data_IF_510975876052
#
_entry.id   IF_510975876052
#
_cell.length_a   1.000
_cell.length_b   1.000
_cell.length_c   1.000
_cell.angle_alpha   90.00
_cell.angle_beta   90.00
_cell.angle_gamma   90.00
#
_symmetry.space_group_name_H-M   'P 1'
#
loop_
_entity.id
_entity.type
_entity.pdbx_description
1 polymer ?
#
# COMPACT_ATOMS: atom_id res chain seq x y z
N UNK A 1 -26.99 -31.88 -102.26
CA UNK A 1 -26.38 -32.25 -101.00
C UNK A 1 -25.06 -31.28 -100.90
N UNK A 2 -25.58 -30.15 -99.88
CA UNK A 2 -24.26 -29.34 -99.33
C UNK A 2 -24.75 -29.51 -97.58
N UNK A 3 -23.88 -30.05 -97.22
CA UNK A 3 -23.25 -30.15 -95.60
C UNK A 3 -23.08 -28.34 -95.04
N UNK A 4 -24.07 -28.20 -94.34
CA UNK A 4 -23.21 -26.24 -93.55
C UNK A 4 -22.65 -27.43 -92.52
N UNK A 5 -21.69 -26.53 -92.06
CA UNK A 5 -20.68 -26.89 -90.78
C UNK A 5 -20.63 -25.87 -89.92
N UNK A 6 -21.37 -25.71 -88.71
CA UNK A 6 -21.75 -24.38 -87.93
C UNK A 6 -20.67 -24.86 -87.14
N UNK A 7 -19.43 -23.85 -86.99
CA UNK A 7 -18.71 -23.62 -86.29
C UNK A 7 -18.72 -22.91 -84.74
N UNK A 8 -19.25 -23.66 -83.58
CA UNK A 8 -19.83 -22.96 -82.45
C UNK A 8 -18.42 -22.88 -81.46
N UNK A 9 -18.16 -21.12 -81.66
CA UNK A 9 -17.24 -20.86 -80.43
C UNK A 9 -17.41 -21.06 -79.06
N UNK A 10 -16.86 -21.82 -78.40
CA UNK A 10 -16.86 -21.41 -76.96
C UNK A 10 -16.22 -20.70 -76.66
N UNK A 11 -17.01 -19.40 -75.75
CA UNK A 11 -16.22 -18.52 -75.34
C UNK A 11 -15.95 -19.00 -73.51
N UNK A 12 -14.88 -19.14 -73.52
CA UNK A 12 -14.63 -19.99 -71.66
C UNK A 12 -14.32 -18.65 -70.78
N UNK A 13 -15.42 -17.98 -70.46
CA UNK A 13 -14.80 -16.95 -68.93
C UNK A 13 -13.90 -17.92 -68.48
N UNK A 14 -12.93 -17.02 -68.19
CA UNK A 14 -12.09 -17.34 -67.51
C UNK A 14 -12.11 -16.52 -66.14
N UNK A 15 -12.91 -16.46 -64.84
CA UNK A 15 -13.52 -16.10 -63.86
C UNK A 15 -11.99 -16.10 -62.78
N UNK A 16 -11.10 -15.37 -63.04
CA UNK A 16 -9.77 -15.32 -62.06
C UNK A 16 -10.36 -14.96 -60.42
N UNK A 17 -10.17 -16.07 -59.63
CA UNK A 17 -10.07 -15.57 -58.23
C UNK A 17 -8.96 -15.43 -58.35
N UNK A 18 -9.25 -13.87 -57.90
CA UNK A 18 -8.26 -13.02 -57.14
C UNK A 18 -7.86 -13.61 -55.41
N UNK A 19 -7.29 -14.76 -55.43
CA UNK A 19 -6.59 -15.08 -54.43
C UNK A 19 -5.78 -13.55 -53.91
N UNK A 20 -6.21 -12.80 -53.00
CA UNK A 20 -5.61 -12.28 -52.19
C UNK A 20 -4.49 -12.76 -51.18
N UNK A 21 -3.50 -13.70 -51.64
CA UNK A 21 -2.90 -14.07 -50.80
C UNK A 21 -1.51 -12.83 -49.96
N UNK A 22 -2.17 -12.41 -49.20
CA UNK A 22 -1.64 -11.18 -48.04
C UNK A 22 -0.68 -12.41 -47.25
N UNK A 23 0.87 -12.01 -47.44
CA UNK A 23 1.81 -12.72 -47.31
C UNK A 23 2.34 -12.01 -45.74
N UNK A 24 1.67 -12.57 -44.63
CA UNK A 24 1.81 -11.92 -43.54
C UNK A 24 3.59 -12.54 -42.78
N UNK A 25 4.20 -11.60 -41.88
CA UNK A 25 5.43 -11.37 -42.23
C UNK A 25 5.99 -12.52 -40.34
N UNK A 26 5.21 -12.39 -39.76
CA UNK A 26 4.52 -12.83 -38.62
C UNK A 26 3.20 -13.45 -37.70
N UNK A 27 2.99 -14.19 -37.45
CA UNK A 27 1.92 -14.76 -35.98
C UNK A 27 1.94 -14.84 -34.97
N UNK A 28 1.22 -14.67 -34.08
CA UNK A 28 0.88 -14.43 -32.67
C UNK A 28 -0.05 -15.15 -31.64
N UNK A 29 -0.01 -15.07 -30.39
CA UNK A 29 -1.67 -14.71 -29.89
C UNK A 29 -1.62 -13.12 -29.14
N UNK A 30 -3.29 -12.65 -28.68
CA UNK A 30 -2.92 -11.64 -27.80
C UNK A 30 -2.39 -11.69 -26.19
N UNK A 31 -1.81 -11.03 -25.40
CA UNK A 31 -1.64 -11.43 -24.30
C UNK A 31 -2.09 -10.03 -23.40
N UNK A 32 -2.36 -9.91 -22.17
CA UNK A 32 -2.25 -8.66 -21.49
C UNK A 32 -1.29 -9.27 -20.19
N UNK A 33 -1.06 -7.79 -19.72
CA UNK A 33 -0.72 -7.86 -18.37
C UNK A 33 -1.34 -8.16 -16.99
N UNK A 34 -1.43 -9.31 -16.95
CA UNK A 34 -2.66 -9.50 -15.69
C UNK A 34 -2.42 -9.33 -13.92
N UNK A 35 -2.63 -8.52 -13.05
CA UNK A 35 -3.00 -7.71 -11.86
C UNK A 35 -3.80 -9.45 -11.14
N UNK A 36 -2.74 -10.25 -10.21
CA UNK A 36 -3.19 -10.48 -9.40
C UNK A 36 -3.65 -10.10 -7.92
N UNK A 37 -5.17 -9.73 -7.82
CA UNK A 37 -5.59 -9.69 -6.47
C UNK A 37 -5.74 -10.25 -5.70
N UNK A 38 -4.79 -10.15 -4.20
CA UNK A 38 -5.02 -11.28 -3.41
C UNK A 38 -5.38 -10.55 -1.52
N UNK A 39 -5.88 -11.39 -0.86
CA UNK A 39 -6.15 -10.65 0.50
C UNK A 39 -4.61 -10.44 1.00
N UNK A 40 -5.00 -9.35 1.79
CA UNK A 40 -3.95 -8.69 2.52
C UNK A 40 -4.15 -9.31 4.40
N UNK A 41 -5.32 -10.04 4.88
CA UNK A 41 -5.41 -10.40 6.12
C UNK A 41 -6.26 -11.62 6.09
N UNK A 42 -6.21 -12.50 6.98
CA UNK A 42 -7.14 -13.55 7.02
C UNK A 42 -8.56 -13.41 7.55
N UNK A 43 -9.10 -14.32 7.28
CA UNK A 43 -10.55 -13.89 7.74
C UNK A 43 -11.94 -14.75 6.62
N UNK A 44 -12.89 -14.13 7.45
CA UNK A 44 -14.11 -14.89 6.38
C UNK A 44 -14.67 -13.48 5.25
N UNK A 45 -14.68 -13.64 3.98
CA UNK A 45 -14.71 -12.92 3.38
C UNK A 45 -16.43 -12.15 3.33
N UNK A 46 -16.83 -11.50 3.92
CA UNK A 46 -17.83 -10.75 4.64
C UNK A 46 -18.90 -10.98 3.19
N UNK A 47 -18.27 -9.87 1.94
CA UNK A 47 -18.63 -9.47 0.78
C UNK A 47 -17.62 -9.37 -0.09
N UNK A 48 -17.68 -9.73 -1.43
CA UNK A 48 -16.78 -9.72 -2.88
C UNK A 48 -17.71 -8.92 -3.99
N UNK A 49 -17.91 -7.89 -4.18
CA UNK A 49 -18.99 -7.26 -5.30
C UNK A 49 -17.82 -7.23 -6.80
N UNK A 50 -17.61 -8.14 -7.25
CA UNK A 50 -16.82 -8.41 -8.18
C UNK A 50 -17.29 -9.68 -9.01
N UNK A 51 -17.72 -9.39 -10.59
CA UNK A 51 -17.84 -11.03 -11.69
C UNK A 51 -16.68 -10.52 -12.88
N UNK A 52 -16.91 -11.85 -13.45
CA UNK A 52 -15.86 -11.64 -14.55
C UNK A 52 -16.61 -11.10 -15.72
N UNK A 53 -15.63 -10.15 -16.13
CA UNK A 53 -16.23 -8.87 -16.93
C UNK A 53 -16.60 -8.05 -16.71
N UNK A 54 -16.48 -7.41 -15.38
CA UNK A 54 -16.83 -6.41 -14.90
C UNK A 54 -15.49 -5.38 -14.79
N UNK A 55 -16.29 -4.11 -15.51
CA UNK A 55 -14.86 -3.05 -15.55
C UNK A 55 -14.91 -2.34 -14.25
N UNK A 56 -13.69 -1.99 -13.47
CA UNK A 56 -13.74 -1.29 -12.00
C UNK A 56 -12.40 -0.27 -12.00
N UNK A 57 -12.41 0.87 -11.46
CA UNK A 57 -11.57 1.51 -11.47
C UNK A 57 -10.69 1.51 -10.30
N UNK A 58 -9.52 1.95 -10.56
CA UNK A 58 -8.73 1.53 -8.97
C UNK A 58 -8.93 2.64 -8.33
N UNK A 59 -8.55 2.14 -6.77
CA UNK A 59 -9.41 2.46 -5.89
C UNK A 59 -10.71 2.41 -5.34
N UNK A 60 -11.00 1.98 -5.97
CA UNK A 60 -12.67 1.13 -5.49
C UNK A 60 -12.43 -0.17 -4.95
N UNK A 61 -13.45 0.32 -3.94
CA UNK A 61 -13.81 -0.80 -2.48
C UNK A 61 -14.44 -1.79 -3.16
N UNK A 62 -14.12 -3.04 -3.13
CA UNK A 62 -15.24 -4.18 -4.05
C UNK A 62 -15.27 -4.96 -3.22
N UNK A 63 -14.92 -5.33 -1.72
CA UNK A 63 -15.29 -6.63 -0.93
C UNK A 63 -15.01 -6.16 0.26
N UNK A 64 -14.96 -6.94 1.22
CA UNK A 64 -14.37 -6.82 3.19
C UNK A 64 -13.84 -7.91 3.94
N UNK A 65 -12.85 -8.33 4.05
CA UNK A 65 -12.53 -9.63 5.22
C UNK A 65 -13.33 -8.91 6.15
N UNK A 66 -13.93 -10.31 7.05
CA UNK A 66 -14.23 -9.67 8.62
C UNK A 66 -12.56 -9.76 9.72
N UNK A 67 -13.04 -8.45 9.91
CA UNK A 67 -12.16 -8.11 10.91
C UNK A 67 -12.53 -7.55 12.43
N UNK A 68 -13.35 -8.54 12.68
CA UNK A 68 -14.02 -8.39 14.20
C UNK A 68 -13.19 -8.39 14.94
N UNK A 69 -12.14 -9.74 15.02
CA UNK A 69 -10.92 -10.11 16.04
C UNK A 69 -9.53 -9.04 16.14
N UNK A 70 -9.77 -8.41 14.67
CA UNK A 70 -8.65 -7.04 14.92
C UNK A 70 -9.11 -5.97 15.60
N UNK A 71 -10.93 -5.68 15.42
CA UNK A 71 -11.43 -4.28 16.65
C UNK A 71 -11.30 -5.11 17.90
N UNK A 72 -11.36 -5.60 18.11
CA UNK A 72 -11.26 -6.89 20.08
C UNK A 72 -9.87 -6.53 20.24
N UNK A 73 -9.12 -7.18 19.49
CA UNK A 73 -7.58 -6.78 19.77
C UNK A 73 -6.96 -5.11 20.24
N UNK A 74 -7.66 -4.10 19.24
CA UNK A 74 -7.65 -2.72 19.44
C UNK A 74 -8.45 -2.22 20.31
N UNK A 75 -9.51 -2.48 20.97
CA UNK A 75 -9.93 -2.47 21.67
C UNK A 75 -9.23 -2.61 23.26
N UNK A 76 -8.63 -3.78 23.33
CA UNK A 76 -8.05 -4.47 24.13
C UNK A 76 -6.63 -3.55 24.61
N UNK A 77 -6.11 -3.30 23.68
CA UNK A 77 -4.60 -2.36 23.84
C UNK A 77 -5.19 -1.07 24.48
N UNK A 78 -6.45 -1.01 23.56
CA UNK A 78 -6.77 1.11 24.12
C UNK A 78 -7.40 0.62 25.62
N UNK A 79 -8.13 -0.16 26.25
CA UNK A 79 -8.20 -0.36 27.36
C UNK A 79 -6.88 0.12 28.53
N UNK A 80 -5.88 -1.05 27.66
CA UNK A 80 -5.00 -1.06 28.62
C UNK A 80 -3.75 0.43 28.55
N UNK A 81 -4.09 1.10 27.24
CA UNK A 81 -3.61 2.51 27.69
C UNK A 81 -4.25 3.64 28.48
N UNK A 82 -5.23 2.84 28.27
CA UNK A 82 -6.56 3.94 29.43
C UNK A 82 -6.09 3.74 30.57
N UNK A 83 -6.08 2.23 31.15
CA UNK A 83 -5.56 2.15 32.29
C UNK A 83 -4.04 2.85 32.97
N UNK A 84 -3.14 3.03 32.19
CA UNK A 84 -1.78 2.90 32.31
C UNK A 84 -2.27 4.91 32.68
N UNK A 85 -2.98 5.86 31.99
CA UNK A 85 -3.02 7.05 32.23
C UNK A 85 -3.68 7.25 33.91
N UNK A 86 -4.99 6.52 33.95
CA UNK A 86 -5.57 6.43 34.95
C UNK A 86 -4.45 6.01 36.39
N UNK A 87 -3.69 5.44 36.62
CA UNK A 87 -2.18 4.98 37.20
C UNK A 87 -1.05 5.94 37.01
N UNK A 88 -1.33 7.02 36.41
CA UNK A 88 -0.59 8.34 36.92
C UNK A 88 -0.94 8.85 37.91
N UNK A 89 0.16 9.28 38.91
CA UNK A 89 -0.30 9.86 40.03
C UNK A 89 -0.40 11.83 40.47
N UNK A 90 -1.09 12.42 40.71
CA UNK A 90 -1.26 13.75 40.78
C UNK A 90 -0.21 13.90 41.75
N UNK A 91 0.65 14.99 41.37
CA UNK A 91 1.99 15.67 42.06
C UNK A 91 1.11 16.72 43.52
N UNK A 92 -0.21 17.23 43.31
CA UNK A 92 -0.50 18.45 43.92
C UNK A 92 -0.92 17.96 45.44
N UNK A 93 -1.76 17.13 45.83
CA UNK A 93 -2.08 16.94 47.12
C UNK A 93 -0.87 16.92 48.25
N UNK A 94 0.05 16.00 47.74
CA UNK A 94 1.34 15.79 48.44
C UNK A 94 2.23 16.69 48.49
N UNK A 95 2.66 17.40 47.45
CA UNK A 95 3.04 18.58 47.28
C UNK A 95 2.69 19.79 48.13
N UNK A 96 1.13 19.68 48.04
CA UNK A 96 0.42 21.00 48.38
C UNK A 96 0.42 21.08 50.56
N UNK A 97 0.26 19.58 50.84
CA UNK A 97 0.64 19.47 52.22
C UNK A 97 2.19 19.71 52.77
N UNK A 98 3.11 19.73 52.01
CA UNK A 98 4.56 20.31 51.99
C UNK A 98 4.82 21.80 52.11
N UNK A 99 3.56 22.34 51.21
CA UNK A 99 3.71 23.63 51.11
C UNK A 99 3.04 24.39 52.08
N UNK A 100 2.08 23.81 52.57
CA UNK A 100 1.62 24.31 53.92
C UNK A 100 2.47 24.51 54.84
N UNK A 101 3.10 23.30 55.20
CA UNK A 101 4.08 23.15 56.44
C UNK A 101 4.78 24.63 55.93
N UNK A 102 5.70 24.69 55.27
CA UNK A 102 7.04 25.21 54.46
C UNK A 102 6.01 26.69 54.93
N UNK A 103 4.90 27.06 54.69
CA UNK A 103 4.38 28.63 55.14
C UNK A 103 4.29 29.13 56.38
N UNK A 104 3.91 27.81 57.07
CA UNK A 104 3.90 27.83 58.53
C UNK A 104 5.45 28.41 59.02
N UNK A 105 6.20 27.52 58.59
CA UNK A 105 7.79 27.36 59.22
C UNK A 105 8.35 28.90 58.39
N UNK A 106 7.71 29.83 57.44
CA UNK A 106 8.17 30.85 56.85
C UNK A 106 7.55 31.61 58.05
N UNK A 107 6.33 31.81 58.24
CA UNK A 107 5.54 32.58 59.19
C UNK A 107 6.09 33.00 60.57
N UNK A 108 6.42 31.61 61.22
CA UNK A 108 7.47 31.27 62.15
C UNK A 108 8.63 32.27 62.14
N UNK A 109 9.94 31.82 61.31
CA UNK A 109 10.57 32.94 60.86
C UNK A 109 10.36 34.11 60.96
N UNK A 110 9.42 34.83 59.95
CA UNK A 110 8.95 36.22 60.51
C UNK A 110 8.76 36.55 61.64
N UNK A 111 8.14 36.22 62.93
CA UNK A 111 7.89 36.54 63.69
C UNK A 111 9.02 36.16 64.69
N UNK A 112 10.29 35.39 64.20
CA UNK A 112 12.03 35.45 65.12
C UNK A 112 12.41 36.31 64.38
N UNK A 113 11.91 36.96 63.63
CA UNK A 113 12.95 37.68 62.53
C UNK A 113 12.29 39.34 63.18
N UNK A 114 11.58 39.37 63.83
CA UNK A 114 10.48 40.78 63.99
C UNK A 114 11.04 40.67 65.88
N UNK A 115 10.47 39.79 66.30
CA UNK A 115 11.35 39.82 68.21
C UNK A 115 12.74 40.22 67.66
N UNK A 116 13.84 39.55 67.29
CA UNK A 116 14.72 40.14 67.06
C UNK A 116 15.43 41.82 67.00
N UNK A 117 14.59 41.98 65.80
CA UNK A 117 14.84 43.52 65.80
C UNK A 117 14.52 44.32 66.73
N UNK A 118 13.44 43.74 67.57
CA UNK A 118 13.30 44.17 68.60
C UNK A 118 14.21 44.43 70.18
N UNK A 119 14.39 42.88 70.05
CA UNK A 119 15.41 42.55 71.26
C UNK A 119 16.96 44.02 70.46
N UNK A 120 17.38 43.44 70.02
CA UNK A 120 18.12 44.31 69.39
C UNK A 120 18.47 45.56 69.12
N UNK A 121 16.84 46.42 69.30
CA UNK A 121 16.69 47.96 69.64
C UNK A 121 16.68 48.18 71.35
N UNK A 122 16.01 47.20 72.13
CA UNK A 122 15.76 47.13 73.63
C UNK A 122 17.61 46.70 74.16
N UNK A 123 18.44 45.95 73.39
CA UNK A 123 19.74 46.12 74.10
C UNK A 123 20.67 47.28 73.75
N UNK A 124 20.43 48.12 72.68
CA UNK A 124 21.13 49.60 72.65
C UNK A 124 20.62 50.25 73.68
N UNK A 125 19.43 50.06 74.46
CA UNK A 125 18.89 51.23 75.17
C UNK A 125 19.19 50.33 77.15
N UNK A 126 20.07 49.60 77.03
CA UNK A 126 20.34 48.68 78.09
C UNK A 126 19.23 47.90 78.55
N UNK A 127 18.02 47.75 77.75
CA UNK A 127 16.71 47.45 78.48
C UNK A 127 16.92 45.78 78.18
N UNK A 128 17.72 45.16 77.83
CA UNK A 128 18.13 43.66 77.42
C UNK A 128 19.07 42.87 77.28
N UNK A 129 19.55 41.54 77.09
CA UNK A 129 20.56 41.08 77.34
C UNK A 129 21.28 40.44 76.12
N UNK A 130 22.12 40.69 76.11
CA UNK A 130 22.77 39.92 74.76
C UNK A 130 22.90 38.53 74.65
N UNK A 131 22.70 37.73 75.37
CA UNK A 131 22.21 36.16 75.38
C UNK A 131 20.66 36.08 75.08
N UNK A 132 19.44 36.88 75.04
CA UNK A 132 18.10 36.91 74.89
C UNK A 132 18.66 37.15 73.09
N UNK A 133 19.17 37.97 72.46
CA UNK A 133 19.60 38.17 71.09
C UNK A 133 20.10 36.82 70.61
N UNK A 134 21.32 36.10 71.43
CA UNK A 134 21.59 35.16 70.96
C UNK A 134 20.97 34.15 70.62
N UNK A 135 19.92 33.56 71.42
CA UNK A 135 19.17 32.69 71.93
C UNK A 135 18.00 32.87 70.54
N UNK A 136 17.90 33.76 70.13
CA UNK A 136 16.96 34.21 69.15
C UNK A 136 17.80 33.96 67.31
N UNK A 137 18.74 34.41 67.51
CA UNK A 137 19.92 33.91 66.46
C UNK A 137 19.97 32.37 66.11
N UNK A 138 20.00 31.34 67.71
CA UNK A 138 19.84 30.09 67.32
C UNK A 138 18.86 29.55 67.01
N UNK A 139 17.76 29.90 67.19
CA UNK A 139 16.56 29.96 66.99
C UNK A 139 15.99 29.92 65.65
N UNK A 140 16.54 31.21 65.08
CA UNK A 140 16.22 31.11 63.35
C UNK A 140 17.32 30.55 62.53
N UNK A 141 18.23 30.57 63.63
CA UNK A 141 19.08 29.46 62.40
C UNK A 141 18.40 28.13 62.60
N UNK A 142 17.90 27.29 63.25
CA UNK A 142 17.48 26.63 63.39
C UNK A 142 16.27 26.38 62.34
N UNK A 143 15.13 27.07 62.50
CA UNK A 143 14.08 27.53 61.70
C UNK A 143 14.44 27.57 60.11
N UNK A 144 15.62 27.98 59.90
CA UNK A 144 16.03 28.57 58.71
C UNK A 144 16.47 26.72 57.59
N UNK A 145 16.93 26.63 58.77
CA UNK A 145 17.35 24.86 58.34
C UNK A 145 16.36 23.86 57.87
N UNK A 146 15.28 24.39 58.99
CA UNK A 146 13.83 23.27 58.90
C UNK A 146 13.01 23.76 57.55
N UNK A 147 13.29 24.81 57.38
CA UNK A 147 12.22 25.48 55.89
C UNK A 147 13.07 24.69 54.63
N UNK A 148 14.85 24.94 54.80
CA UNK A 148 15.70 24.36 53.95
C UNK A 148 15.26 22.81 53.51
N UNK A 149 14.93 21.53 54.52
CA UNK A 149 14.46 20.28 54.86
C UNK A 149 13.68 20.40 54.00
N UNK A 150 12.07 21.12 54.28
CA UNK A 150 10.96 21.06 54.04
C UNK A 150 11.20 21.52 52.57
N UNK A 151 11.83 22.55 52.07
CA UNK A 151 12.00 22.81 50.64
C UNK A 151 12.19 21.63 49.75
N UNK A 152 13.70 20.72 50.01
CA UNK A 152 14.35 19.44 49.89
C UNK A 152 13.11 18.47 49.44
N UNK A 153 12.28 18.14 50.41
CA UNK A 153 11.41 17.37 50.72
C UNK A 153 10.13 17.31 49.38
N UNK A 154 9.82 18.71 49.32
CA UNK A 154 9.12 19.56 47.96
C UNK A 154 9.68 18.91 46.47
N UNK A 155 11.23 19.20 47.15
CA UNK A 155 11.26 18.54 45.38
C UNK A 155 11.96 17.45 45.38
N UNK A 156 11.98 16.79 46.29
CA UNK A 156 12.01 14.89 46.34
C UNK A 156 10.78 14.26 45.84
N UNK A 157 9.22 14.78 46.20
CA UNK A 157 8.38 14.63 45.97
C UNK A 157 7.90 14.74 44.75
N UNK A 158 8.43 15.65 44.09
CA UNK A 158 7.56 16.16 42.61
C UNK A 158 9.00 14.83 41.67
N UNK A 159 10.26 15.31 42.02
CA UNK A 159 11.16 14.32 41.32
C UNK A 159 10.30 12.84 41.25
N UNK A 160 9.88 12.24 42.51
CA UNK A 160 9.27 10.90 42.61
C UNK A 160 8.49 10.80 41.89
N UNK A 161 7.38 11.43 41.76
CA UNK A 161 5.98 11.10 41.07
C UNK A 161 6.14 11.51 39.57
N UNK A 162 7.07 12.47 39.35
CA UNK A 162 7.56 12.97 37.63
C UNK A 162 8.31 11.67 37.05
N UNK A 163 9.20 11.06 37.58
CA UNK A 163 9.96 9.95 37.50
C UNK A 163 9.12 8.32 37.44
N UNK A 164 8.12 8.24 38.61
CA UNK A 164 6.91 7.75 38.07
C UNK A 164 6.09 7.85 37.01
N UNK A 165 5.51 8.86 36.67
CA UNK A 165 5.16 9.46 35.95
C UNK A 165 5.67 9.00 34.48
N UNK A 166 7.16 9.11 34.31
CA UNK A 166 7.31 8.91 33.20
C UNK A 166 7.53 6.98 32.62
N UNK A 167 7.90 6.58 34.24
CA UNK A 167 8.28 5.46 33.78
C UNK A 167 6.73 5.18 32.76
N UNK A 168 5.61 5.13 33.59
CA UNK A 168 4.62 4.70 33.36
C UNK A 168 4.35 5.43 31.54
N UNK A 169 4.41 6.44 30.93
CA UNK A 169 4.24 6.99 30.25
C UNK A 169 5.49 6.44 28.92
N UNK A 170 6.17 6.25 29.57
CA UNK A 170 7.36 4.97 28.50
C UNK A 170 6.51 3.76 27.89
N UNK A 171 5.43 3.10 29.16
CA UNK A 171 5.07 2.41 28.74
C UNK A 171 3.79 2.07 27.87
N UNK A 172 3.13 3.34 27.45
CA UNK A 172 2.23 4.11 26.98
C UNK A 172 2.31 3.87 25.45
N UNK A 173 3.62 4.26 24.96
CA UNK A 173 4.59 4.57 23.83
C UNK A 173 4.57 3.03 23.18
N UNK A 174 4.86 1.84 23.16
CA UNK A 174 4.85 1.01 22.67
C UNK A 174 3.49 0.85 22.04
N UNK A 175 2.23 0.22 23.26
CA UNK A 175 1.18 0.09 22.69
C UNK A 175 0.24 1.33 22.11
N UNK A 176 1.08 2.37 22.22
CA UNK A 176 0.18 2.87 20.61
C UNK A 176 0.79 2.75 19.41
N UNK A 177 1.75 2.15 19.26
CA UNK A 177 2.41 1.62 18.10
C UNK A 177 1.92 0.37 17.46
N UNK A 178 1.44 -0.56 18.47
CA UNK A 178 0.36 -1.24 18.01
C UNK A 178 -0.75 -1.32 17.90
N UNK A 179 -1.35 -0.43 18.44
CA UNK A 179 -3.03 0.23 17.75
C UNK A 179 -2.93 0.91 16.57
N UNK A 180 -1.37 1.60 16.29
CA UNK A 180 -1.14 1.86 14.86
C UNK A 180 -1.26 0.86 13.57
N UNK A 181 -0.36 -0.46 14.06
CA UNK A 181 -0.06 -1.56 13.37
C UNK A 181 -1.46 -2.01 13.33
N UNK A 182 -2.28 -2.03 14.34
CA UNK A 182 -3.45 -2.88 14.59
C UNK A 182 -4.51 -1.96 13.35
N UNK A 183 -4.34 -1.08 13.12
CA UNK A 183 -5.16 -0.18 12.19
C UNK A 183 -4.58 -0.26 10.94
N UNK A 184 -3.32 -0.44 11.03
CA UNK A 184 -2.90 -1.25 9.27
C UNK A 184 -3.73 -2.18 8.88
N UNK A 185 -3.73 -3.56 9.57
CA UNK A 185 -4.15 -4.40 9.42
C UNK A 185 -5.65 -4.19 9.03
N UNK A 186 -6.63 -3.42 10.08
CA UNK A 186 -7.74 -3.00 9.93
C UNK A 186 -8.34 -2.38 8.30
N UNK A 187 -7.38 -1.53 8.10
CA UNK A 187 -7.60 -0.56 6.89
C UNK A 187 -7.02 -1.73 5.15
N UNK A 188 -6.73 -2.87 5.67
CA UNK A 188 -6.07 -4.30 4.59
C UNK A 188 -7.17 -5.01 4.72
N UNK A 189 -8.19 -5.05 5.81
CA UNK A 189 -9.60 -6.29 5.79
C UNK A 189 -10.30 -5.50 4.27
N UNK A 190 -10.40 -4.23 3.82
CA UNK A 190 -11.26 -3.61 2.81
C UNK A 190 -10.35 -3.99 1.84
N UNK A 191 -11.24 -4.87 0.63
CA UNK A 191 -10.29 -4.96 -0.29
C UNK A 191 -10.80 -3.90 -2.06
N UNK A 192 -9.38 -3.23 -1.88
CA UNK A 192 -9.22 -2.29 -2.85
C UNK A 192 -8.54 -2.81 -4.01
N UNK A 193 -9.33 -2.23 -5.24
CA UNK A 193 -9.06 -2.62 -6.21
C UNK A 193 -7.53 -1.58 -7.03
N UNK A 194 -6.34 -2.21 -7.44
CA UNK A 194 -5.12 -1.77 -7.61
C UNK A 194 -4.98 -0.71 -8.75
N UNK A 195 -5.53 -1.20 -9.50
CA UNK A 195 -5.47 -0.61 -11.03
C UNK A 195 -6.96 -0.80 -11.49
N UNK A 196 -6.75 0.15 -12.44
CA UNK A 196 -8.07 0.30 -13.62
C UNK A 196 -8.38 -0.92 -14.64
N UNK A 197 -9.32 -1.82 -14.45
CA UNK A 197 -9.01 -2.90 -16.09
C UNK A 197 -11.04 -3.42 -15.90
N UNK A 198 -10.92 -4.41 -16.43
CA UNK A 198 -11.50 -5.69 -16.47
C UNK A 198 -10.62 -6.91 -15.41
N UNK A 199 -12.10 -7.61 -15.06
CA UNK A 199 -11.85 -8.88 -14.18
C UNK A 199 -11.72 -9.63 -15.29
N UNK A 200 -10.97 -10.52 -15.14
CA UNK A 200 -10.34 -11.74 -16.00
C UNK A 200 -11.30 -13.27 -15.34
N UNK A 201 -10.57 -13.60 -14.35
CA UNK A 201 -11.27 -14.32 -13.24
C UNK A 201 -11.27 -14.70 -12.36
N UNK A 202 -12.36 -14.69 -11.33
CA UNK A 202 -12.84 -14.68 -9.92
C UNK A 202 -12.27 -15.85 -9.38
N UNK A 203 -11.55 -15.73 -8.51
CA UNK A 203 -11.12 -16.79 -7.63
C UNK A 203 -11.78 -17.61 -5.80
N UNK A 204 -12.64 -16.20 -5.68
CA UNK A 204 -12.81 -16.47 -4.16
C UNK A 204 -14.79 -16.04 -4.42
N UNK A 205 -15.25 -16.70 -3.21
CA UNK A 205 -16.80 -16.39 -3.15
C UNK A 205 -16.88 -15.48 -1.40
N UNK A 206 -17.63 -14.76 -1.49
CA UNK A 206 -18.42 -14.64 -0.36
C UNK A 206 -18.73 -15.89 0.68
N UNK A 207 -18.29 -15.60 1.69
CA UNK A 207 -18.91 -16.63 2.63
C UNK A 207 -17.29 -17.50 3.18
N UNK A 208 -16.06 -17.43 1.92
CA UNK A 208 -14.75 -18.17 2.03
C UNK A 208 -14.23 -17.62 3.09
N UNK A 209 -13.01 -18.35 3.37
CA UNK A 209 -11.75 -18.25 4.30
C UNK A 209 -11.44 -18.15 3.52
N UNK A 210 -10.00 -16.87 3.74
CA UNK A 210 -8.91 -16.19 3.21
C UNK A 210 -7.93 -16.35 3.68
N UNK A 211 -6.45 -16.05 3.92
CA UNK A 211 -5.34 -16.23 4.40
C UNK A 211 -4.58 -15.32 3.68
N UNK A 212 -3.73 -14.33 4.34
CA UNK A 212 -2.30 -13.76 3.26
C UNK A 212 -1.97 -13.78 2.15
N UNK A 213 -2.19 -13.52 1.14
CA UNK A 213 -1.81 -14.03 -0.42
C UNK A 213 -2.90 -15.08 -0.94
N UNK A 214 -4.07 -15.46 -0.56
CA UNK A 214 -4.83 -16.02 -1.51
C UNK A 214 -5.45 -15.25 -2.50
N UNK A 215 -5.11 -15.53 -3.85
CA UNK A 215 -5.99 -15.09 -4.91
C UNK A 215 -7.47 -14.81 -4.83
N UNK A 216 -7.92 -13.59 -5.00
CA UNK A 216 -8.90 -13.29 -5.24
C UNK A 216 -10.03 -13.04 -6.21
N UNK A 217 -8.97 -12.71 -7.35
CA UNK A 217 -9.37 -12.43 -8.74
C UNK A 217 -8.18 -11.38 -9.70
N UNK A 218 -8.33 -11.76 -10.59
CA UNK A 218 -7.55 -11.49 -11.90
C UNK A 218 -7.96 -10.37 -12.43
N UNK A 219 -7.38 -8.94 -12.55
CA UNK A 219 -7.64 -7.88 -13.34
C UNK A 219 -6.46 -7.09 -14.33
N UNK A 220 -7.00 -6.56 -15.32
CA UNK A 220 -6.30 -6.35 -16.49
C UNK A 220 -6.54 -4.88 -17.00
N UNK A 221 -6.00 -4.01 -17.46
CA UNK A 221 -6.38 -3.20 -18.62
C UNK A 221 -6.44 -3.62 -20.03
N UNK A 222 -7.76 -3.45 -20.54
CA UNK A 222 -7.57 -4.26 -21.36
C UNK A 222 -7.63 -3.17 -22.55
N UNK A 223 -8.01 -2.02 -22.78
CA UNK A 223 -7.43 -0.84 -23.56
C UNK A 223 -6.64 -0.61 -24.32
N UNK A 224 -4.97 -1.89 -24.05
CA UNK A 224 -4.21 -1.79 -24.66
C UNK A 224 -3.72 -3.42 -24.50
N UNK A 225 -3.64 -3.94 -25.83
CA UNK A 225 -3.08 -5.21 -25.68
C UNK A 225 -1.73 -5.10 -26.18
N UNK A 226 -1.03 -6.49 -25.51
CA UNK A 226 -0.11 -7.37 -26.27
C UNK A 226 -0.10 -8.08 -27.45
N UNK A 227 0.21 -7.93 -28.41
CA UNK A 227 0.56 -9.37 -29.49
C UNK A 227 1.74 -9.68 -29.07
N UNK A 228 2.11 -11.30 -29.19
CA UNK A 228 3.08 -11.95 -28.85
C UNK A 228 3.00 -12.70 -30.30
N UNK A 229 3.88 -12.63 -31.41
CA UNK A 229 4.10 -12.51 -32.67
C UNK A 229 5.54 -13.20 -32.40
N UNK A 230 5.95 -14.21 -33.53
CA UNK A 230 7.16 -14.70 -33.50
C UNK A 230 7.46 -14.62 -35.20
N UNK A 231 8.92 -14.04 -35.26
CA UNK A 231 9.72 -13.88 -36.66
C UNK A 231 10.61 -15.17 -36.62
N UNK A 232 11.45 -15.27 -37.84
CA UNK A 232 12.19 -16.03 -38.12
C UNK A 232 13.49 -15.21 -38.21
N UNK A 233 14.67 -16.19 -38.13
CA UNK A 233 15.86 -15.29 -38.05
C UNK A 233 16.47 -14.61 -39.37
N UNK A 234 16.38 -15.26 -40.52
CA UNK A 234 15.98 -14.23 -41.70
C UNK A 234 15.40 -12.78 -41.38
N UNK A 235 14.30 -12.59 -40.76
CA UNK A 235 13.38 -11.63 -40.20
C UNK A 235 13.81 -10.38 -39.54
N UNK A 236 14.93 -11.18 -38.75
CA UNK A 236 15.32 -10.37 -37.46
C UNK A 236 15.80 -9.19 -37.91
N UNK A 237 16.65 -9.03 -39.43
CA UNK A 237 17.61 -7.69 -39.55
C UNK A 237 16.75 -6.86 -40.19
N UNK A 238 15.27 -6.55 -40.11
CA UNK A 238 13.78 -6.04 -40.52
C UNK A 238 13.36 -5.37 -39.82
N UNK A 239 13.71 -5.57 -38.41
CA UNK A 239 12.39 -5.70 -37.10
C UNK A 239 13.38 -4.74 -36.25
N UNK A 240 13.02 -3.64 -35.77
CA UNK A 240 13.32 -2.37 -35.18
C UNK A 240 12.59 -2.39 -33.67
N UNK A 241 12.95 -1.69 -32.52
CA UNK A 241 12.08 -1.52 -31.74
C UNK A 241 11.65 -0.13 -31.52
N UNK A 242 10.23 -0.28 -31.53
CA UNK A 242 9.33 1.46 -31.72
C UNK A 242 9.07 1.54 -33.25
N UNK A 243 8.71 0.01 -33.94
CA UNK A 243 9.06 0.48 -35.42
C UNK A 243 7.57 0.40 -35.37
N UNK A 244 7.00 0.39 -35.91
CA UNK A 244 5.26 0.91 -36.35
C UNK A 244 5.00 -0.42 -37.52
N UNK A 245 4.10 -1.42 -37.38
CA UNK A 245 3.06 -2.26 -37.91
C UNK A 245 1.98 -2.26 -37.93
N UNK A 246 1.63 -3.23 -39.19
CA UNK A 246 0.05 -3.16 -39.22
C UNK A 246 -0.21 -4.77 -38.87
N UNK A 247 -1.19 -4.83 -37.99
CA UNK A 247 -1.49 -6.59 -37.24
C UNK A 247 -3.38 -6.09 -37.75
N UNK A 248 -3.55 -7.81 -38.06
CA UNK A 248 -4.37 -8.35 -39.22
C UNK A 248 -5.17 -9.18 -37.83
N UNK A 249 -6.41 -8.91 -37.75
CA UNK A 249 -7.20 -10.03 -36.98
C UNK A 249 -8.20 -10.52 -37.59
N UNK A 250 -8.63 -11.51 -37.56
CA UNK A 250 -9.79 -12.28 -37.99
C UNK A 250 -10.99 -11.39 -37.80
N UNK A 251 -11.63 -11.38 -39.08
CA UNK A 251 -12.75 -10.37 -39.12
C UNK A 251 -13.88 -11.53 -39.68
N UNK A 252 -14.40 -13.02 -39.19
CA UNK A 252 -15.00 -13.72 -40.18
C UNK A 252 -14.58 -14.25 -40.86
N UNK A 253 -15.19 -15.40 -41.93
CA UNK A 253 -14.15 -16.03 -42.73
C UNK A 253 -13.58 -15.82 -43.52
N UNK A 254 -13.61 -14.42 -44.36
CA UNK A 254 -12.79 -13.94 -45.53
C UNK A 254 -12.25 -12.61 -45.32
N UNK A 255 -12.24 -12.16 -43.95
CA UNK A 255 -12.05 -10.80 -43.80
C UNK A 255 -11.37 -10.33 -42.87
N UNK A 256 -10.03 -8.85 -42.60
CA UNK A 256 -9.63 -9.30 -41.69
C UNK A 256 -9.87 -7.60 -41.31
N UNK A 257 -9.23 -7.26 -40.28
CA UNK A 257 -9.56 -6.14 -39.64
C UNK A 257 -8.13 -5.77 -39.28
N UNK A 258 -7.42 -4.71 -39.61
CA UNK A 258 -6.46 -3.86 -39.53
C UNK A 258 -6.67 -2.48 -38.46
N UNK A 259 -5.72 -3.22 -37.87
CA UNK A 259 -5.31 -2.21 -36.83
C UNK A 259 -3.16 -1.58 -36.77
N UNK A 260 -3.24 -0.87 -35.68
CA UNK A 260 -1.84 -0.04 -35.78
C UNK A 260 -1.21 -1.03 -34.76
N UNK A 261 0.03 -1.14 -34.74
CA UNK A 261 0.54 -1.57 -33.70
C UNK A 261 2.18 -0.77 -33.56
N UNK A 262 2.76 -1.42 -32.31
CA UNK A 262 4.55 -0.76 -32.36
C UNK A 262 5.00 -1.67 -31.45
N UNK A 263 5.88 -2.11 -32.19
CA UNK A 263 7.23 -2.81 -31.55
C UNK A 263 7.82 -2.35 -30.15
N UNK A 264 7.48 -2.79 -29.09
CA UNK A 264 7.87 -2.35 -28.22
C UNK A 264 9.02 -3.41 -27.20
N UNK A 265 9.15 -4.93 -27.75
CA UNK A 265 10.14 -5.54 -27.63
C UNK A 265 10.49 -6.55 -27.94
N UNK A 266 11.78 -7.18 -28.13
CA UNK A 266 12.38 -8.63 -29.16
C UNK A 266 13.08 -8.97 -28.41
N UNK A 267 12.90 -10.38 -28.44
CA UNK A 267 13.93 -11.65 -27.45
C UNK A 267 14.90 -11.55 -28.07
N UNK A 268 15.72 -11.51 -26.98
CA UNK A 268 17.22 -11.65 -27.08
C UNK A 268 17.64 -13.64 -26.79
N UNK A 269 16.50 -14.28 -26.85
CA UNK A 269 16.68 -15.78 -26.93
C UNK A 269 15.75 -15.97 -28.53
N UNK A 270 16.50 -16.82 -28.87
CA UNK A 270 15.48 -17.84 -29.91
C UNK A 270 14.37 -18.85 -29.05
N UNK A 271 13.57 -18.66 -29.30
CA UNK A 271 12.66 -20.01 -28.85
C UNK A 271 12.02 -20.72 -29.81
N UNK A 272 12.04 -21.91 -29.73
CA UNK A 272 11.13 -22.70 -30.45
C UNK A 272 9.85 -22.89 -30.83
N UNK A 273 9.11 -22.71 -32.04
CA UNK A 273 7.70 -22.91 -32.23
C UNK A 273 6.38 -23.28 -31.49
N UNK A 274 5.78 -22.68 -30.72
CA UNK A 274 4.55 -23.68 -29.59
C UNK A 274 3.92 -24.45 -30.41
N UNK A 275 3.92 -25.03 -31.70
CA UNK A 275 3.26 -25.90 -32.30
C UNK A 275 3.55 -27.62 -31.98
N UNK A 276 2.83 -28.07 -31.29
CA UNK A 276 2.75 -29.09 -30.74
C UNK A 276 3.00 -30.24 -31.35
N UNK A 277 2.98 -30.41 -32.83
CA UNK A 277 3.10 -31.37 -34.09
C UNK A 277 3.81 -31.03 -34.95
N UNK A 278 5.14 -31.68 -34.95
CA UNK A 278 5.78 -31.31 -35.90
C UNK A 278 6.74 -32.30 -36.35
N UNK A 279 6.70 -32.02 -37.65
CA UNK A 279 7.42 -32.71 -38.66
C UNK A 279 9.54 -32.68 -38.51
N UNK A 280 9.78 -33.61 -39.21
CA UNK A 280 11.39 -33.51 -38.62
C UNK A 280 12.05 -32.10 -39.29
N UNK A 281 11.56 -31.81 -40.37
CA UNK A 281 11.79 -30.13 -40.83
C UNK A 281 11.43 -28.81 -40.41
N UNK A 282 10.22 -29.25 -39.62
CA UNK A 282 9.90 -27.52 -38.50
C UNK A 282 10.36 -27.16 -37.18
N UNK A 283 11.38 -28.47 -36.51
CA UNK A 283 12.43 -28.62 -35.93
C UNK A 283 13.51 -27.64 -35.83
N UNK A 284 13.65 -27.48 -37.22
CA UNK A 284 15.13 -26.70 -37.59
C UNK A 284 14.83 -25.27 -37.77
N UNK A 285 13.72 -24.73 -36.98
CA UNK A 285 13.28 -23.01 -37.35
C UNK A 285 13.27 -22.08 -36.21
N UNK A 286 14.54 -22.28 -35.93
CA UNK A 286 14.34 -21.13 -34.94
C UNK A 286 13.87 -19.92 -34.78
N UNK A 287 12.72 -19.09 -33.83
CA UNK A 287 12.22 -18.02 -33.80
C UNK A 287 12.59 -17.38 -33.31
N UNK A 288 12.29 -16.07 -33.21
CA UNK A 288 12.45 -14.91 -32.12
C UNK A 288 11.00 -14.30 -32.16
N UNK A 289 10.85 -14.13 -30.74
CA UNK A 289 9.27 -13.65 -30.04
C UNK A 289 9.89 -12.22 -30.16
N UNK A 290 8.84 -11.59 -30.56
CA UNK A 290 8.55 -9.61 -30.51
C UNK A 290 7.16 -9.38 -29.82
N UNK A 291 6.98 -8.65 -28.99
CA UNK A 291 6.09 -7.74 -28.25
C UNK A 291 5.38 -6.51 -29.34
N UNK A 292 4.23 -6.44 -29.23
CA UNK A 292 3.72 -5.32 -30.53
C UNK A 292 2.52 -4.77 -29.41
N UNK A 293 2.51 -3.72 -29.20
CA UNK A 293 1.36 -2.96 -28.50
C UNK A 293 0.36 -2.82 -29.68
N UNK A 294 -0.76 -3.15 -29.04
CA UNK A 294 -1.82 -2.44 -29.80
C UNK A 294 -3.16 -1.95 -29.32
N UNK A 295 -3.71 -0.83 -29.28
CA UNK A 295 -4.89 -0.19 -28.70
C UNK A 295 -6.04 -0.52 -29.39
N UNK A 296 -6.84 -1.10 -28.09
CA UNK A 296 -8.05 -2.31 -28.13
C UNK A 296 -8.99 -1.38 -28.51
N UNK A 297 -10.56 -1.41 -29.35
CA UNK A 297 -11.50 -1.17 -28.76
C UNK A 297 -12.28 -1.91 -28.64
N UNK A 298 -12.15 -2.76 -28.34
CA UNK A 298 -12.94 -3.81 -27.13
C UNK A 298 -13.05 -5.04 -28.31
N UNK A 299 -12.95 -5.06 -29.33
CA UNK A 299 -12.73 -6.62 -29.91
C UNK A 299 -11.44 -7.47 -29.93
N UNK A 300 -10.45 -6.90 -29.52
CA UNK A 300 -9.74 -8.04 -29.13
C UNK A 300 -9.72 -8.12 -27.45
N UNK A 301 -9.72 -9.75 -27.79
CA UNK A 301 -9.47 -10.82 -26.67
C UNK A 301 -8.58 -11.46 -26.49
N UNK A 302 -8.18 -11.80 -25.13
CA UNK A 302 -7.12 -12.62 -24.70
C UNK A 302 -7.15 -14.05 -25.58
N UNK A 303 -6.11 -14.15 -26.17
CA UNK A 303 -5.78 -15.50 -27.20
C UNK A 303 -6.19 -16.03 -27.99
N UNK A 304 -6.83 -14.64 -28.96
CA UNK A 304 -6.78 -13.91 -29.93
C UNK A 304 -5.81 -14.37 -30.93
N UNK A 305 -5.81 -14.72 -31.97
CA UNK A 305 -5.00 -14.85 -32.71
C UNK A 305 -4.81 -13.32 -33.93
N UNK A 306 -3.52 -13.12 -34.21
CA UNK A 306 -2.76 -12.17 -34.74
C UNK A 306 -1.86 -12.37 -35.96
N UNK A 307 -2.12 -11.79 -37.04
CA UNK A 307 -0.89 -11.86 -37.91
C UNK A 307 -0.47 -10.04 -38.21
N UNK A 308 0.69 -10.39 -38.98
CA UNK A 308 1.52 -9.07 -38.59
C UNK A 308 2.27 -8.93 -39.84
N UNK A 309 2.31 -6.71 -40.57
CA UNK A 309 3.48 -7.00 -41.85
C UNK A 309 4.04 -6.31 -41.31
N UNK A 310 5.50 -6.37 -41.08
CA UNK A 310 6.29 -5.77 -40.79
C UNK A 310 6.71 -4.47 -41.52
N UNK A 311 6.96 -4.08 -42.52
CA UNK A 311 6.93 -3.48 -43.57
C UNK A 311 5.44 -3.03 -44.34
N UNK A 312 5.07 -2.38 -44.03
CA UNK A 312 3.20 -1.98 -44.58
C UNK A 312 4.25 -0.76 -45.65
N UNK A 313 4.14 -1.70 -46.87
CA UNK A 313 3.87 -0.87 -48.43
C UNK A 313 3.11 0.66 -48.15
N UNK A 314 3.17 2.06 -47.83
CA UNK A 314 2.88 3.18 -47.52
C UNK A 314 2.12 3.25 -49.19
#
# INVERSE_FOLDING_TARGET
MKRIFIITTAFIFITGCSNSNHKFDASGTFEVDETVVSSEVPGKILWLNVNEGDSIAKGTVIGQVDSTNLNLQKEQVQATIHSLSEKTADVNPGVKLLQNQLAVQQSQLGNLEHEKNRFENLLKDDAATGKQVDDLNAQIAVTKKQIAVTQQQINVQKNTIATQNRSIMSEKQPLEKQVAQINNQLAKADIINPVSGMVITKYAEPGEITSVGKALYNIADMSEMTLRAYITGTQFSQVKLNQPVKVYIDNGADSYKEMNGVITWISDKAEFTPKTIQTKDERANLVYAIKIKVKNDGYIKIGMYGEVVLNPKS
#
